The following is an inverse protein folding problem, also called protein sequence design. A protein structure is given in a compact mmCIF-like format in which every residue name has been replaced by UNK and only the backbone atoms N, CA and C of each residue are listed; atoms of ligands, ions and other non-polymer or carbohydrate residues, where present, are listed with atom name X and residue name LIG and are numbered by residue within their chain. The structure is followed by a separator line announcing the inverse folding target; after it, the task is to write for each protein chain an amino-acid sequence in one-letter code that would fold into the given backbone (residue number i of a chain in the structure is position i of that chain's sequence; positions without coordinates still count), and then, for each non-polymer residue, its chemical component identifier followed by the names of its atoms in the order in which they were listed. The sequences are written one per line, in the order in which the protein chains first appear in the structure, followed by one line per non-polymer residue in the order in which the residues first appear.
data_IF_448465000466
#
_entry.id   IF_448465000466
#
_cell.length_a   1.000
_cell.length_b   1.000
_cell.length_c   1.000
_cell.angle_alpha   90.00
_cell.angle_beta   90.00
_cell.angle_gamma   90.00
#
_symmetry.space_group_name_H-M   'P 1'
#
loop_
_entity.id
_entity.type
_entity.pdbx_description
1 polymer ?
#
# COMPACT_ATOMS: atom_id res chain seq x y z
N UNK A 1 -22.44 -27.42 6.59
CA UNK A 1 -21.77 -28.03 5.35
C UNK A 1 -22.26 -27.88 3.91
N UNK A 2 -22.71 -26.18 3.86
CA UNK A 2 -23.07 -25.50 2.20
C UNK A 2 -22.79 -24.32 2.15
N UNK A 3 -21.52 -23.87 2.07
CA UNK A 3 -20.88 -22.45 1.82
C UNK A 3 -19.25 -22.43 0.76
N UNK A 4 -19.40 -24.28 0.78
CA UNK A 4 -18.09 -24.36 -0.03
C UNK A 4 -18.57 -23.16 -1.10
N UNK A 5 -17.72 -22.63 -1.86
CA UNK A 5 -17.53 -22.72 -3.35
C UNK A 5 -18.15 -21.71 -3.82
N UNK A 6 -18.54 -20.02 -3.82
CA UNK A 6 -18.85 -19.03 -4.63
C UNK A 6 -17.87 -18.65 -5.81
N UNK A 7 -16.47 -18.08 -4.94
CA UNK A 7 -15.36 -17.58 -5.75
C UNK A 7 -14.33 -18.73 -6.08
N UNK A 8 -14.27 -19.79 -6.00
CA UNK A 8 -13.17 -21.15 -6.60
C UNK A 8 -14.74 -21.83 -7.15
N UNK A 9 -15.87 -21.37 -8.11
CA UNK A 9 -16.19 -22.30 -9.17
C UNK A 9 -16.84 -21.38 -9.88
N UNK A 10 -15.92 -20.20 -10.22
CA UNK A 10 -15.94 -19.84 -11.42
C UNK A 10 -15.40 -20.11 -12.50
N UNK A 11 -13.86 -19.76 -12.11
CA UNK A 11 -13.05 -20.93 -13.41
C UNK A 11 -13.47 -22.24 -13.55
N UNK A 12 -13.68 -23.48 -12.96
CA UNK A 12 -14.45 -25.00 -13.58
C UNK A 12 -15.49 -24.54 -14.06
N UNK A 13 -16.31 -23.77 -13.68
CA UNK A 13 -17.75 -24.11 -14.47
C UNK A 13 -17.85 -23.16 -15.69
N UNK A 14 -17.21 -22.10 -15.76
CA UNK A 14 -17.26 -20.92 -17.02
C UNK A 14 -16.12 -20.74 -17.85
N UNK A 15 -14.53 -21.25 -17.91
CA UNK A 15 -13.25 -21.82 -18.12
C UNK A 15 -12.77 -20.20 -18.00
N UNK A 16 -11.59 -19.93 -18.44
CA UNK A 16 -10.79 -18.74 -18.28
C UNK A 16 -11.34 -17.30 -19.08
N UNK A 17 -11.46 -17.72 -20.12
CA UNK A 17 -11.92 -16.54 -21.20
C UNK A 17 -13.65 -16.41 -20.36
N UNK A 18 -14.49 -16.72 -20.60
CA UNK A 18 -15.58 -16.04 -19.95
C UNK A 18 -15.55 -15.66 -18.52
N UNK A 19 -14.79 -15.51 -17.37
CA UNK A 19 -14.05 -15.20 -16.35
C UNK A 19 -13.86 -13.81 -16.86
N UNK A 20 -12.55 -13.94 -17.67
CA UNK A 20 -11.86 -12.89 -17.99
C UNK A 20 -13.00 -11.31 -18.59
N UNK A 21 -13.73 -12.17 -19.32
CA UNK A 21 -14.75 -11.54 -19.86
C UNK A 21 -15.61 -10.62 -18.78
N UNK A 22 -16.44 -11.57 -17.67
CA UNK A 22 -17.04 -11.07 -16.88
C UNK A 22 -16.55 -9.66 -15.80
N UNK A 23 -15.42 -10.08 -15.90
CA UNK A 23 -14.52 -9.36 -14.69
C UNK A 23 -14.26 -8.10 -15.69
N UNK A 24 -14.14 -7.86 -16.75
CA UNK A 24 -14.23 -6.92 -17.95
C UNK A 24 -15.14 -5.97 -17.57
N UNK A 25 -16.22 -6.46 -17.77
CA UNK A 25 -17.51 -5.77 -18.23
C UNK A 25 -18.15 -5.28 -16.66
N UNK A 26 -17.36 -5.51 -15.25
CA UNK A 26 -17.48 -5.28 -14.24
C UNK A 26 -17.00 -4.01 -13.94
N UNK A 27 -15.76 -4.31 -14.57
CA UNK A 27 -14.82 -2.93 -14.54
C UNK A 27 -15.11 -1.86 -15.26
N UNK A 28 -15.25 -1.83 -16.42
CA UNK A 28 -16.18 -1.28 -17.27
C UNK A 28 -17.31 -0.24 -16.88
N UNK A 29 -18.40 -0.85 -16.12
CA UNK A 29 -19.39 -0.31 -15.46
C UNK A 29 -19.05 -0.24 -14.56
N UNK A 30 -18.37 0.06 -13.18
CA UNK A 30 -17.50 0.64 -12.48
C UNK A 30 -16.84 2.13 -12.76
N UNK A 31 -16.60 1.89 -14.27
CA UNK A 31 -15.79 3.42 -14.57
C UNK A 31 -16.46 3.88 -15.35
N UNK A 32 -17.45 3.43 -16.14
CA UNK A 32 -18.72 4.17 -16.57
C UNK A 32 -19.60 5.05 -15.24
N UNK A 33 -19.59 4.55 -14.76
CA UNK A 33 -20.56 4.82 -13.71
C UNK A 33 -19.19 6.31 -12.38
N UNK A 34 -18.16 5.99 -12.77
CA UNK A 34 -16.80 6.89 -12.17
C UNK A 34 -17.24 7.86 -13.15
N UNK A 35 -17.28 8.15 -14.50
CA UNK A 35 -17.38 9.01 -14.83
C UNK A 35 -18.30 10.10 -15.02
N UNK A 36 -19.40 8.92 -14.91
CA UNK A 36 -20.67 10.11 -14.83
C UNK A 36 -21.25 10.91 -13.62
N UNK A 37 -20.16 10.28 -12.46
CA UNK A 37 -20.41 10.75 -11.28
C UNK A 37 -19.29 12.10 -10.77
N UNK A 38 -18.15 11.58 -12.04
CA UNK A 38 -17.25 12.56 -11.72
C UNK A 38 -17.47 14.06 -12.18
N UNK A 39 -17.26 14.81 -11.04
CA UNK A 39 -17.81 16.20 -11.51
C UNK A 39 -16.45 17.23 -11.66
N UNK A 40 -16.33 18.24 -12.67
CA UNK A 40 -15.32 19.01 -12.40
C UNK A 40 -15.68 20.63 -11.74
N UNK A 41 -14.81 20.10 -10.71
CA UNK A 41 -15.05 20.76 -9.29
C UNK A 41 -14.09 22.31 -9.09
N UNK A 42 -13.30 22.36 -10.31
CA UNK A 42 -12.37 23.32 -10.40
C UNK A 42 -12.55 24.26 -11.73
N UNK A 43 -12.77 25.18 -11.99
CA UNK A 43 -13.14 26.45 -13.65
C UNK A 43 -11.22 26.36 -13.49
N UNK A 44 -11.16 25.80 -14.96
CA UNK A 44 -9.97 25.42 -15.66
C UNK A 44 -9.18 26.66 -15.30
N UNK A 45 -8.18 26.62 -14.57
CA UNK A 45 -7.20 28.36 -14.19
C UNK A 45 -6.70 27.82 -15.77
N UNK A 46 -6.87 29.12 -15.94
CA UNK A 46 -5.91 29.71 -18.02
C UNK A 46 -4.83 29.28 -17.88
N UNK A 47 -4.26 29.03 -19.68
CA UNK A 47 -3.61 28.26 -20.19
C UNK A 47 -2.13 28.67 -19.46
N UNK A 48 -1.40 29.35 -18.56
CA UNK A 48 -0.53 29.89 -17.70
C UNK A 48 0.00 28.62 -17.04
N UNK A 49 0.03 27.94 -17.07
CA UNK A 49 0.36 26.79 -16.20
C UNK A 49 1.88 26.32 -16.80
N UNK A 50 2.50 27.31 -16.22
CA UNK A 50 4.58 26.95 -16.41
C UNK A 50 4.49 25.38 -16.40
N UNK A 51 5.02 24.91 -17.28
CA UNK A 51 5.48 23.22 -17.18
C UNK A 51 5.86 22.92 -15.96
N UNK A 52 5.31 22.45 -14.89
CA UNK A 52 5.79 21.84 -13.58
C UNK A 52 7.23 21.64 -13.79
N UNK A 53 8.28 22.00 -13.52
CA UNK A 53 9.64 22.31 -13.84
C UNK A 53 10.35 20.70 -12.69
N UNK A 54 10.58 19.70 -13.61
CA UNK A 54 10.20 18.56 -12.90
C UNK A 54 11.72 18.53 -12.56
N UNK A 55 12.61 18.84 -12.83
CA UNK A 55 14.00 19.57 -12.33
C UNK A 55 13.99 20.24 -10.96
N UNK A 56 12.94 20.60 -10.54
CA UNK A 56 12.79 21.29 -9.12
C UNK A 56 12.55 20.33 -8.24
N UNK A 57 11.18 19.27 -8.38
CA UNK A 57 11.26 18.51 -7.68
C UNK A 57 12.39 17.41 -7.56
N UNK A 58 13.45 17.34 -7.90
CA UNK A 58 14.34 16.58 -7.33
C UNK A 58 15.23 17.62 -6.32
N UNK A 59 15.42 18.69 -6.84
CA UNK A 59 16.08 19.30 -5.88
C UNK A 59 14.81 19.96 -4.45
N UNK A 60 13.87 19.05 -4.47
CA UNK A 60 13.28 19.27 -3.06
C UNK A 60 14.15 18.14 -2.40
N UNK A 61 14.56 18.37 -1.14
CA UNK A 61 15.19 17.37 -0.53
C UNK A 61 14.18 16.77 0.27
N UNK A 62 13.10 17.24 0.72
CA UNK A 62 11.94 16.60 1.58
C UNK A 62 11.10 15.88 0.62
N UNK A 63 10.82 15.88 -0.66
CA UNK A 63 10.23 15.49 -1.51
C UNK A 63 10.91 14.17 -1.99
N UNK A 64 11.93 14.49 -2.20
CA UNK A 64 13.14 13.15 -2.56
C UNK A 64 13.72 12.19 -1.25
N UNK A 65 13.68 12.88 -0.44
CA UNK A 65 13.37 11.86 1.35
C UNK A 65 12.23 11.03 1.54
N UNK A 66 11.20 11.96 0.77
CA UNK A 66 10.06 10.88 1.67
C UNK A 66 9.40 10.01 0.53
N UNK A 67 10.04 10.14 -0.89
CA UNK A 67 10.28 9.51 -1.97
C UNK A 67 10.94 7.66 -1.83
N UNK A 68 12.53 8.07 -1.31
CA UNK A 68 13.46 7.46 -0.81
C UNK A 68 12.42 6.56 0.20
N UNK A 69 12.13 6.84 1.54
CA UNK A 69 11.50 6.46 2.68
C UNK A 69 10.31 5.35 2.35
N UNK A 70 9.29 5.99 1.17
CA UNK A 70 8.64 5.61 0.80
C UNK A 70 8.77 4.16 -0.39
N UNK A 71 9.99 4.49 -0.99
CA UNK A 71 10.39 3.57 -1.82
C UNK A 71 10.69 2.32 -0.90
N UNK A 72 11.82 2.39 -0.38
CA UNK A 72 12.47 1.29 1.09
C UNK A 72 10.93 0.85 1.77
N UNK A 73 10.24 1.24 2.14
CA UNK A 73 9.41 1.01 2.64
C UNK A 73 8.34 -0.15 2.25
N UNK A 74 8.02 0.43 0.64
CA UNK A 74 7.55 -0.90 -0.64
C UNK A 74 8.17 -1.84 -0.91
N UNK A 75 9.32 -2.07 -0.58
CA UNK A 75 9.85 -3.75 -0.08
C UNK A 75 9.80 -4.14 0.73
N UNK A 76 9.62 -3.93 1.71
CA UNK A 76 8.68 -4.62 2.67
C UNK A 76 7.26 -4.74 3.05
N UNK A 77 6.61 -3.80 2.87
CA UNK A 77 4.97 -3.82 2.26
C UNK A 77 4.63 -5.08 1.55
N UNK A 78 5.20 -5.12 0.83
CA UNK A 78 4.43 -6.30 -0.41
C UNK A 78 4.51 -7.56 0.40
N UNK A 79 5.20 -8.03 1.37
CA UNK A 79 5.98 -9.31 1.54
C UNK A 79 4.56 -10.14 2.00
N UNK A 80 3.57 -10.12 3.25
CA UNK A 80 2.58 -10.71 3.79
C UNK A 80 1.62 -10.94 2.76
N UNK A 81 1.66 -9.71 1.98
CA UNK A 81 0.00 -9.62 0.48
C UNK A 81 0.99 -10.87 -0.21
N UNK A 82 1.74 -11.30 -0.31
CA UNK A 82 2.04 -12.27 -1.65
C UNK A 82 2.38 -13.84 -0.65
N UNK A 83 3.05 -13.27 -0.05
CA UNK A 83 3.33 -14.48 0.86
C UNK A 83 2.62 -15.35 1.99
N UNK A 84 2.09 -14.98 2.26
CA UNK A 84 0.73 -14.88 3.78
C UNK A 84 0.38 -16.28 3.20
N UNK A 85 -0.44 -16.57 2.30
CA UNK A 85 -0.94 -17.74 2.16
C UNK A 85 -0.19 -19.14 1.75
N UNK A 86 0.64 -18.58 1.41
CA UNK A 86 2.11 -20.02 0.83
C UNK A 86 2.40 -20.40 2.49
N UNK A 87 2.86 -19.06 3.41
CA UNK A 87 3.18 -19.26 4.79
C UNK A 87 1.90 -20.04 5.38
N UNK A 88 1.05 -19.79 5.16
CA UNK A 88 -0.33 -20.38 6.08
C UNK A 88 -0.66 -21.95 6.13
N UNK A 89 -0.57 -22.25 4.42
CA UNK A 89 -0.44 -23.39 3.92
C UNK A 89 0.66 -24.55 4.22
N UNK A 90 2.07 -23.87 4.63
CA UNK A 90 3.34 -24.75 4.80
C UNK A 90 2.54 -25.20 6.27
N UNK A 91 2.25 -23.58 7.05
CA UNK A 91 2.16 -24.31 8.65
C UNK A 91 0.94 -25.14 8.91
N UNK A 92 -0.07 -25.99 8.08
CA UNK A 92 -0.69 -26.68 8.08
C UNK A 92 -2.32 -26.08 8.49
N UNK A 93 -2.24 -24.65 7.97
CA UNK A 93 -3.67 -24.05 8.27
C UNK A 93 -4.46 -24.65 7.04
N UNK A 94 -5.62 -24.64 7.18
CA UNK A 94 -6.84 -24.93 6.08
C UNK A 94 -6.67 -24.10 5.26
N UNK A 95 -6.66 -25.34 3.85
CA UNK A 95 -6.26 -24.56 2.11
C UNK A 95 -7.39 -23.66 2.73
N UNK A 96 -8.29 -24.19 3.18
CA UNK A 96 -9.66 -22.60 2.30
C UNK A 96 -9.52 -21.37 2.85
N UNK A 97 -9.04 -21.67 4.31
CA UNK A 97 -8.97 -19.88 5.62
C UNK A 97 -7.41 -19.45 4.80
N UNK A 98 -6.70 -20.33 4.48
CA UNK A 98 -5.36 -19.49 3.59
C UNK A 98 -5.66 -18.84 2.55
N UNK A 99 -6.69 -19.21 1.49
CA UNK A 99 -7.21 -19.08 0.63
C UNK A 99 -7.34 -17.72 0.68
N UNK A 100 -9.00 -17.66 1.61
CA UNK A 100 -9.84 -16.29 2.32
C UNK A 100 -9.11 -15.22 2.89
N UNK A 101 -7.60 -15.81 3.37
CA UNK A 101 -6.57 -14.73 4.68
C UNK A 101 -6.22 -13.19 3.45
N UNK A 102 -6.23 -13.39 2.07
CA UNK A 102 -5.73 -12.61 1.16
C UNK A 102 -7.42 -11.69 1.09
N UNK A 103 -8.13 -12.40 0.94
CA UNK A 103 -9.77 -11.10 0.90
C UNK A 103 -10.15 -11.05 2.14
N UNK A 104 -9.85 -11.32 3.22
CA UNK A 104 -9.53 -10.63 4.95
C UNK A 104 -8.45 -9.33 4.72
N UNK A 105 -7.64 -9.34 4.40
CA UNK A 105 -6.50 -8.43 4.10
C UNK A 105 -6.98 -7.62 3.07
N UNK A 106 -7.79 -7.76 2.32
CA UNK A 106 -8.33 -6.38 1.22
C UNK A 106 -9.20 -6.01 2.00
N UNK A 107 -10.31 -6.77 2.57
CA UNK A 107 -11.62 -6.13 3.30
C UNK A 107 -11.22 -5.78 4.42
N UNK A 108 -10.44 -5.89 5.20
CA UNK A 108 -9.61 -5.22 6.90
C UNK A 108 -9.16 -3.78 5.84
N UNK A 109 -8.85 -3.83 5.07
CA UNK A 109 -8.06 -2.72 4.39
C UNK A 109 -8.91 -1.61 4.44
N UNK A 110 -10.22 -1.68 4.09
CA UNK A 110 -10.86 -0.87 4.22
C UNK A 110 -10.97 0.02 4.90
N UNK A 111 -11.22 -0.69 6.16
CA UNK A 111 -11.18 -0.16 7.75
C UNK A 111 -10.21 1.09 7.94
N UNK A 112 -8.52 0.27 7.41
CA UNK A 112 -7.53 1.19 7.10
C UNK A 112 -7.34 2.41 6.96
N UNK A 113 -8.31 2.09 5.36
CA UNK A 113 -8.45 3.48 4.54
C UNK A 113 -8.93 4.59 5.78
N UNK A 114 -9.89 4.48 5.68
CA UNK A 114 -11.21 5.24 6.18
C UNK A 114 -10.49 5.93 7.36
N UNK A 115 -9.63 4.78 8.61
CA UNK A 115 -9.64 5.47 9.75
C UNK A 115 -8.13 6.43 9.39
N UNK A 116 -7.18 5.70 8.56
CA UNK A 116 -5.92 6.72 8.19
C UNK A 116 -6.25 7.75 7.66
N UNK A 117 -7.28 7.97 6.74
CA UNK A 117 -7.76 9.20 6.14
C UNK A 117 -7.91 9.87 7.39
N UNK A 118 -9.23 9.58 7.62
CA UNK A 118 -9.59 10.49 8.84
C UNK A 118 -8.88 11.22 9.99
N UNK A 119 -7.83 10.31 10.18
CA UNK A 119 -6.95 10.52 11.21
C UNK A 119 -5.67 11.65 10.65
N UNK A 120 -5.45 11.71 9.41
CA UNK A 120 -4.34 12.31 8.38
C UNK A 120 -4.89 13.92 8.27
N UNK A 121 -6.27 14.27 8.24
CA UNK A 121 -6.98 15.33 8.07
C UNK A 121 -7.17 15.95 9.39
N UNK A 122 -7.05 15.12 10.53
CA UNK A 122 -7.04 15.79 12.09
C UNK A 122 -5.15 15.94 12.17
N UNK A 123 -4.43 15.04 12.13
CA UNK A 123 -3.24 15.07 13.19
C UNK A 123 -1.67 15.46 11.90
N UNK A 124 -2.55 15.88 10.37
CA UNK A 124 -1.54 15.91 9.35
C UNK A 124 -1.43 14.38 8.77
N UNK A 125 -1.19 14.63 7.38
CA UNK A 125 -1.06 12.64 6.39
C UNK A 125 0.59 12.45 6.89
N UNK A 126 1.49 13.40 7.05
CA UNK A 126 3.11 12.96 7.30
C UNK A 126 3.29 12.30 8.89
N UNK A 127 2.73 13.04 9.82
CA UNK A 127 2.19 12.17 10.96
C UNK A 127 1.60 10.95 10.89
N UNK A 128 0.71 10.37 10.51
CA UNK A 128 -0.50 9.84 10.50
C UNK A 128 0.89 8.65 9.47
N UNK A 129 1.19 9.08 8.34
CA UNK A 129 1.52 8.17 7.49
C UNK A 129 3.38 7.16 8.35
N UNK A 130 3.90 7.82 9.14
CA UNK A 130 4.91 7.96 10.04
C UNK A 130 4.25 6.27 11.16
N UNK A 131 3.36 6.89 11.83
CA UNK A 131 2.40 5.74 12.78
C UNK A 131 2.20 4.10 11.93
N UNK A 132 1.69 4.82 10.83
CA UNK A 132 0.70 3.28 10.30
C UNK A 132 1.86 2.64 9.12
N UNK A 133 3.40 3.22 9.16
CA UNK A 133 4.43 2.69 8.09
C UNK A 133 4.88 1.70 9.46
N UNK A 134 5.36 2.40 10.48
CA UNK A 134 5.75 1.38 11.76
C UNK A 134 4.88 0.32 12.12
N UNK A 135 3.53 0.52 12.21
CA UNK A 135 2.72 -0.61 12.83
C UNK A 135 2.52 -1.50 11.47
N UNK A 136 2.77 -1.19 10.20
CA UNK A 136 2.82 -2.06 9.00
C UNK A 136 4.32 -2.83 9.11
N UNK A 137 5.40 -1.78 9.64
CA UNK A 137 6.70 -2.70 10.34
C UNK A 137 6.39 -3.91 11.06
N UNK A 138 5.94 -3.47 12.28
CA UNK A 138 5.64 -4.42 13.52
C UNK A 138 4.40 -5.46 12.82
N UNK A 139 3.78 -5.39 12.28
CA UNK A 139 2.02 -6.39 11.65
C UNK A 139 3.27 -7.86 10.71
N UNK A 140 4.61 -7.18 10.12
CA UNK A 140 4.93 -7.90 9.33
C UNK A 140 5.77 -8.88 10.22
N UNK A 141 6.36 -8.71 11.80
CA UNK A 141 7.03 -9.55 12.32
C UNK A 141 6.36 -10.74 12.94
N UNK A 142 4.92 -10.00 13.25
CA UNK A 142 4.00 -10.51 13.59
C UNK A 142 3.28 -11.91 12.39
N UNK A 143 3.99 -11.73 11.32
CA UNK A 143 3.58 -12.85 10.28
C UNK A 143 4.40 -14.30 11.11
N UNK A 144 4.85 -14.25 11.69
CA UNK A 144 5.91 -15.73 11.88
C UNK A 144 5.78 -16.27 13.08
N UNK A 145 4.21 -15.57 13.80
CA UNK A 145 3.66 -16.36 14.99
C UNK A 145 2.27 -16.99 14.48
N UNK A 146 2.09 -17.10 13.03
CA UNK A 146 1.10 -17.88 12.59
C UNK A 146 1.45 -19.38 12.44
N UNK A 147 0.58 -19.83 13.32
CA UNK A 147 0.63 -21.55 13.58
C UNK A 147 -0.78 -22.03 13.83
N UNK A 148 -1.35 -21.31 14.06
CA UNK A 148 -3.19 -21.59 14.09
C UNK A 148 -4.18 -20.56 12.84
N UNK A 149 -5.26 -21.51 12.39
CA UNK A 149 -6.38 -20.07 11.98
C UNK A 149 -6.62 -18.70 12.77
N UNK A 150 -6.42 -18.88 13.67
CA UNK A 150 -7.40 -17.94 14.84
C UNK A 150 -6.28 -16.72 14.55
N UNK A 151 -4.93 -17.34 14.90
CA UNK A 151 -4.14 -16.22 14.61
C UNK A 151 -3.56 -15.89 13.29
N UNK A 152 -3.94 -16.56 12.24
CA UNK A 152 -3.63 -16.12 10.65
C UNK A 152 -4.90 -14.94 10.63
N UNK A 153 -6.39 -15.31 10.89
CA UNK A 153 -6.86 -14.01 10.53
C UNK A 153 -6.94 -12.86 11.76
N UNK A 154 -6.34 -13.06 12.96
CA UNK A 154 -5.76 -11.96 13.55
C UNK A 154 -4.92 -11.10 13.09
N UNK A 155 -4.04 -11.82 12.47
CA UNK A 155 -2.47 -10.64 11.92
C UNK A 155 -3.33 -10.17 10.37
N UNK A 156 -3.96 -11.05 9.73
CA UNK A 156 -4.44 -10.89 8.63
C UNK A 156 -5.11 -9.75 8.46
N UNK A 157 -6.06 -9.23 9.28
CA UNK A 157 -7.03 -7.82 9.87
C UNK A 157 -6.06 -6.97 10.48
N UNK A 158 -5.22 -7.38 11.46
CA UNK A 158 -4.03 -6.08 11.53
C UNK A 158 -3.24 -5.49 10.51
N UNK A 159 -2.81 -6.36 9.70
CA UNK A 159 -1.64 -6.05 8.42
C UNK A 159 -2.62 -5.33 7.77
N UNK A 160 -3.24 -5.72 7.14
CA UNK A 160 -4.59 -5.28 6.14
C UNK A 160 -5.23 -3.81 6.70
N UNK A 161 -5.59 -3.42 8.09
CA UNK A 161 -5.93 -2.57 8.82
C UNK A 161 -4.64 -1.56 8.50
N UNK A 162 -3.68 -2.02 8.96
CA UNK A 162 -2.06 -0.74 8.55
C UNK A 162 -1.47 -0.76 7.12
N UNK A 163 -1.79 -1.87 6.28
CA UNK A 163 -1.38 -1.28 5.05
C UNK A 163 -2.61 -1.04 4.28
N UNK A 164 -3.31 -1.33 4.51
CA UNK A 164 -4.53 -0.40 3.61
C UNK A 164 -4.66 0.89 3.87
N UNK A 165 -4.58 1.72 5.06
CA UNK A 165 -4.07 2.65 5.02
C UNK A 165 -2.73 3.93 4.58
N UNK A 166 -1.57 2.67 4.45
CA UNK A 166 -0.73 3.15 4.02
C UNK A 166 -0.27 3.90 2.55
N UNK A 167 -1.34 3.35 1.85
CA UNK A 167 -1.51 3.30 -0.38
C UNK A 167 -1.91 5.14 0.26
N UNK A 168 -3.23 5.55 0.54
CA UNK A 168 -3.67 6.98 0.86
C UNK A 168 -3.18 7.70 1.50
N UNK A 169 -2.46 7.32 2.48
CA UNK A 169 -1.74 8.29 3.09
C UNK A 169 -0.40 8.78 2.50
N UNK A 170 0.61 7.75 1.63
CA UNK A 170 1.64 7.79 0.64
C UNK A 170 1.09 9.68 -0.05
N UNK A 171 -0.29 9.14 -1.12
CA UNK A 171 -0.99 10.04 -1.88
C UNK A 171 -0.88 11.15 -1.23
N UNK A 172 -1.37 11.64 0.28
CA UNK A 172 -1.80 12.44 0.62
C UNK A 172 -1.14 13.32 1.32
N UNK A 173 0.53 12.29 1.69
CA UNK A 173 1.53 12.94 1.94
C UNK A 173 2.49 13.79 0.95
N UNK A 174 2.28 13.03 -0.39
CA UNK A 174 2.70 13.81 -1.69
C UNK A 174 1.91 15.00 -2.13
N UNK A 175 1.05 14.89 -1.64
CA UNK A 175 -0.13 16.22 -2.15
C UNK A 175 0.35 17.43 -0.97
N UNK A 176 0.84 17.25 -0.03
CA UNK A 176 0.90 17.98 1.42
C UNK A 176 2.72 18.51 1.14
N UNK A 177 3.71 17.85 0.07
CA UNK A 177 4.37 18.33 -0.09
C UNK A 177 4.29 19.20 -1.17
N UNK A 178 3.66 19.55 -2.10
CA UNK A 178 3.55 19.93 -3.08
C UNK A 178 3.21 21.60 -2.75
N UNK A 179 4.02 22.26 -3.36
CA UNK A 179 3.96 24.03 -3.26
C UNK A 179 2.42 24.72 -3.54
N UNK A 180 2.02 23.83 -5.15
CA UNK A 180 0.90 24.35 -5.82
C UNK A 180 0.00 23.21 -6.12
N UNK A 181 -1.30 23.55 -6.22
CA UNK A 181 -2.40 22.31 -6.44
C UNK A 181 -2.46 21.54 -8.31
N UNK A 182 -1.26 22.68 -8.84
CA UNK A 182 -0.78 22.29 -10.01
C UNK A 182 0.12 21.15 -10.11
N UNK A 183 0.85 21.20 -9.09
CA UNK A 183 2.03 20.30 -9.39
C UNK A 183 1.77 18.97 -8.51
N UNK A 184 1.19 18.86 -7.85
CA UNK A 184 0.36 17.64 -6.80
C UNK A 184 0.54 16.26 -8.33
N UNK A 185 -0.64 16.34 -9.17
CA UNK A 185 -0.43 15.12 -10.48
C UNK A 185 0.44 15.14 -10.84
N UNK A 186 1.54 15.98 -10.91
CA UNK A 186 3.02 15.71 -11.76
C UNK A 186 4.01 14.91 -10.52
N UNK A 187 4.15 15.14 -9.58
CA UNK A 187 4.75 15.00 -8.08
C UNK A 187 4.35 13.38 -8.20
N UNK A 188 2.77 13.46 -7.80
CA UNK A 188 2.13 12.12 -7.37
C UNK A 188 2.67 11.41 -8.64
N UNK A 189 2.38 11.34 -9.86
CA UNK A 189 2.89 10.81 -11.32
C UNK A 189 4.77 10.24 -10.97
N UNK A 190 5.22 11.02 -10.71
CA UNK A 190 7.03 10.64 -10.33
C UNK A 190 6.98 9.92 -9.52
N UNK A 191 6.30 10.23 -8.45
CA UNK A 191 6.84 9.18 -7.36
C UNK A 191 6.46 7.88 -7.62
N UNK A 192 4.82 7.61 -8.19
CA UNK A 192 4.37 6.37 -8.92
C UNK A 192 5.10 5.55 -10.12
N UNK A 193 5.65 6.70 -10.86
CA UNK A 193 6.52 6.02 -11.62
C UNK A 193 8.13 5.51 -11.20
N UNK A 194 9.07 6.12 -9.86
CA UNK A 194 9.97 5.44 -9.78
C UNK A 194 9.73 4.57 -8.46
N UNK A 195 8.39 4.70 -7.43
CA UNK A 195 7.79 3.62 -7.01
C UNK A 195 7.35 2.23 -7.65
N UNK A 196 7.58 2.11 -8.95
CA UNK A 196 7.36 0.96 -9.72
C UNK A 196 9.05 0.06 -9.84
N UNK A 197 9.75 0.85 -10.03
CA UNK A 197 10.93 0.10 -9.61
C UNK A 197 11.15 -1.01 -8.33
N UNK A 198 10.72 -0.29 -7.44
CA UNK A 198 10.24 -1.37 -5.60
C UNK A 198 8.95 -1.97 -6.01
N UNK A 199 8.16 -2.05 -6.35
CA UNK A 199 7.30 -3.12 -6.26
C UNK A 199 7.80 -4.73 -7.54
N UNK A 200 8.32 -3.77 -8.44
CA UNK A 200 8.82 -5.12 -9.50
C UNK A 200 10.39 -5.90 -8.63
N UNK A 201 10.91 -5.27 -7.93
CA UNK A 201 12.11 -5.63 -7.51
C UNK A 201 11.96 -6.37 -6.12
N UNK A 202 10.61 -5.81 -5.10
CA UNK A 202 10.59 -6.81 -4.07
C UNK A 202 10.02 -8.01 -4.11
N UNK A 203 9.33 -8.64 -5.10
CA UNK A 203 8.67 -10.35 -5.08
C UNK A 203 10.30 -10.95 -5.65
N UNK A 204 11.34 -10.52 -6.20
CA UNK A 204 12.48 -11.70 -6.92
C UNK A 204 13.24 -11.57 -5.77
N UNK A 205 13.21 -10.26 -4.68
CA UNK A 205 14.13 -9.82 -3.80
C UNK A 205 13.86 -11.17 -2.27
N UNK A 206 12.52 -11.14 -2.07
CA UNK A 206 12.03 -11.66 -0.83
C UNK A 206 11.96 -13.01 -1.43
N UNK A 207 11.67 -13.74 -2.56
CA UNK A 207 12.18 -15.16 -3.30
C UNK A 207 13.23 -15.82 -3.15
N UNK A 208 14.11 -15.08 -3.47
CA UNK A 208 15.72 -15.00 -3.49
C UNK A 208 16.31 -15.86 -1.77
N UNK A 209 15.49 -14.44 -0.85
CA UNK A 209 15.61 -14.57 0.77
C UNK A 209 15.00 -15.96 1.18
N UNK A 210 13.93 -16.20 0.45
CA UNK A 210 12.96 -17.44 0.87
C UNK A 210 14.16 -18.72 0.67
N UNK A 211 14.96 -18.96 -0.16
CA UNK A 211 15.83 -20.14 -0.36
C UNK A 211 14.70 -21.36 -0.71
N UNK A 212 15.59 -22.11 -1.01
CA UNK A 212 14.75 -23.99 -1.36
C UNK A 212 14.53 -24.67 0.47
N UNK A 213 14.99 -23.49 1.33
CA UNK A 213 15.02 -24.46 2.69
C UNK A 213 13.68 -23.74 3.14
N UNK A 214 13.26 -22.54 2.75
CA UNK A 214 11.75 -22.23 3.43
C UNK A 214 12.14 -21.41 4.82
N UNK A 215 13.00 -20.82 4.81
CA UNK A 215 13.78 -19.87 5.98
C UNK A 215 12.74 -18.68 6.16
N UNK A 216 11.37 -18.72 6.39
CA UNK A 216 11.10 -17.45 6.58
C UNK A 216 11.13 -16.46 7.19
N UNK A 217 12.04 -16.85 8.44
CA UNK A 217 12.72 -15.66 9.18
C UNK A 217 13.66 -14.71 8.18
N UNK A 218 14.25 -15.08 7.09
CA UNK A 218 15.05 -14.15 6.22
C UNK A 218 14.12 -12.98 5.98
N UNK A 219 12.93 -13.10 4.86
CA UNK A 219 12.47 -12.80 4.03
C UNK A 219 11.35 -11.76 5.32
N UNK A 220 11.13 -12.21 6.48
CA UNK A 220 10.43 -11.21 7.47
C UNK A 220 11.04 -10.12 7.95
N UNK A 221 12.31 -10.58 8.40
CA UNK A 221 13.80 -9.31 8.76
C UNK A 221 13.73 -8.62 7.63
N UNK A 222 14.15 -8.93 6.81
CA UNK A 222 14.37 -8.33 5.79
C UNK A 222 13.13 -7.11 5.29
N UNK A 223 12.01 -7.44 5.10
CA UNK A 223 10.75 -6.91 4.81
C UNK A 223 10.40 -5.91 6.15
N UNK A 224 10.46 -6.59 7.40
CA UNK A 224 10.11 -5.77 8.47
C UNK A 224 11.25 -4.16 8.43
N UNK A 225 11.94 -4.53 8.36
CA UNK A 225 13.46 -3.80 8.62
C UNK A 225 13.63 -2.47 7.34
N UNK A 226 13.20 -3.08 6.20
CA UNK A 226 13.24 -1.88 5.08
C UNK A 226 11.56 -1.02 5.09
N UNK A 227 10.53 -1.58 5.77
CA UNK A 227 9.18 -1.25 6.27
C UNK A 227 9.57 0.04 7.54
N UNK A 228 10.54 -0.23 8.58
CA UNK A 228 10.43 0.30 9.68
C UNK A 228 11.86 1.81 9.29
N UNK A 229 12.60 1.14 8.30
CA UNK A 229 14.11 2.01 7.69
C UNK A 229 13.37 3.71 7.14
N UNK A 230 12.18 2.92 6.37
CA UNK A 230 11.17 3.65 5.31
C UNK A 230 10.46 4.82 5.68
N UNK A 231 10.33 4.31 7.38
CA UNK A 231 9.60 4.99 8.38
C UNK A 231 10.54 6.02 9.14
N UNK A 232 11.27 5.44 9.03
CA UNK A 232 12.54 6.86 9.33
C UNK A 232 13.16 7.43 8.46
N UNK A 233 13.39 7.14 7.22
CA UNK A 233 12.99 8.47 6.24
C UNK A 233 12.15 9.27 6.45
N UNK A 234 10.48 8.53 6.16
CA UNK A 234 9.37 10.04 6.01
C UNK A 234 9.36 10.55 7.46
N UNK A 235 9.79 10.15 8.51
CA UNK A 235 9.87 10.82 9.62
C UNK A 235 10.99 11.87 9.83
N UNK A 236 12.11 11.71 8.58
CA UNK A 236 13.11 12.95 8.66
C UNK A 236 12.28 13.77 7.74
N UNK A 237 11.53 13.23 6.16
CA UNK A 237 11.18 14.03 5.38
C UNK A 237 9.97 15.23 6.66
N UNK A 238 9.56 14.74 7.26
CA UNK A 238 8.13 15.19 8.50
C UNK A 238 8.93 16.39 9.25
N UNK A 239 10.17 16.07 9.59
CA UNK A 239 10.62 17.22 10.91
C UNK A 239 11.23 18.26 9.78
N UNK A 240 11.94 18.24 8.38
CA UNK A 240 12.28 19.18 7.72
C UNK A 240 10.71 19.93 6.86
N UNK A 241 10.10 19.55 6.72
CA UNK A 241 8.53 19.97 6.72
C UNK A 241 8.16 20.53 7.50
N UNK A 242 7.88 20.09 8.58
CA UNK A 242 7.41 20.81 9.78
C UNK A 242 8.64 22.10 10.27
N UNK A 243 9.61 22.00 10.21
CA UNK A 243 10.59 23.27 10.50
C UNK A 243 10.35 23.88 8.92
N UNK A 244 10.17 24.19 7.71
CA UNK A 244 9.88 24.97 6.84
C UNK A 244 8.38 25.35 7.23
N UNK A 245 7.41 24.93 7.62
CA UNK A 245 6.59 25.27 7.88
C UNK A 245 6.21 25.90 9.70
N UNK A 246 6.91 25.93 10.19
CA UNK A 246 7.21 26.60 11.61
C UNK A 246 5.54 26.13 12.21
N UNK A 247 5.13 24.50 11.91
CA UNK A 247 4.29 24.21 12.52
C UNK A 247 3.97 22.79 12.84
N UNK A 248 3.69 22.53 13.98
CA UNK A 248 3.37 20.97 14.29
C UNK A 248 2.54 19.72 13.46
N UNK A 249 1.59 20.25 13.06
CA UNK A 249 0.66 19.79 12.37
C UNK A 249 0.55 19.79 10.90
N UNK A 250 1.42 18.82 10.59
CA UNK A 250 2.59 18.48 9.07
C UNK A 250 1.89 17.15 9.04
#
# INVERSE_FOLDING_TARGET
MHAHNASSQLFPKIGFGPTVRASGYLVIGCTIVGLCLMRTEYPPKRKDQVPSDIKSFFSDARYMIFMLGALVAQFGVFFPASYIQLYSIQHHVDQNISFYSIAIVNGSSILGRIIGCHFADVYGPLNIQVCFTLATGASIWAVLKIHDTGSLVAISIFYGITSGAWWPLTYNSLASLAQDTSEVGARVGLALALSSFGTLGAPPVQGSLLNETYEWIRPVVFSATMTIGGAFFILIARTLQAKKLNKQRV
#
